data_IF_712953811953
#
_entry.id   IF_712953811953
#
_cell.length_a   1.000
_cell.length_b   1.000
_cell.length_c   1.000
_cell.angle_alpha   90.00
_cell.angle_beta   90.00
_cell.angle_gamma   90.00
#
_symmetry.space_group_name_H-M   'P 1'
#
loop_
_entity.id
_entity.type
_entity.pdbx_description
1 polymer ?
#
# COMPACT_ATOMS: atom_id res chain seq x y z
N UNK A 1 18.15 14.44 -3.97
CA UNK A 1 16.95 14.23 -5.16
C UNK A 1 15.85 12.90 -4.59
N UNK A 2 16.71 12.10 -4.67
CA UNK A 2 15.34 10.51 -4.12
C UNK A 2 14.87 10.83 -2.73
N UNK A 3 15.57 11.31 -1.46
CA UNK A 3 14.70 11.75 -0.54
C UNK A 3 13.03 12.72 -0.86
N UNK A 4 13.47 13.79 -1.79
CA UNK A 4 12.33 14.62 -2.34
C UNK A 4 10.59 13.34 -3.24
N UNK A 5 11.69 12.59 -4.18
CA UNK A 5 10.56 11.82 -3.87
C UNK A 5 9.94 11.23 -3.36
N UNK A 6 10.66 11.13 -2.27
CA UNK A 6 10.23 10.18 -1.34
C UNK A 6 8.79 10.50 -0.32
N UNK A 7 9.40 11.76 0.05
CA UNK A 7 7.93 12.54 0.57
C UNK A 7 7.17 13.33 0.10
N UNK A 8 7.69 13.47 -1.25
CA UNK A 8 6.05 13.72 -2.63
C UNK A 8 5.39 12.43 -2.48
N UNK A 9 6.13 11.62 -3.08
CA UNK A 9 5.24 10.05 -2.98
C UNK A 9 4.22 9.70 -1.67
N UNK A 10 4.98 10.13 -0.87
CA UNK A 10 4.09 9.66 0.42
C UNK A 10 3.17 10.98 0.92
N UNK A 11 3.16 12.41 0.82
CA UNK A 11 2.05 13.11 0.59
C UNK A 11 0.95 12.98 -0.68
N UNK A 12 1.32 12.50 -1.62
CA UNK A 12 0.55 12.27 -2.81
C UNK A 12 -0.77 11.48 -2.48
N UNK A 13 0.31 9.85 -2.13
CA UNK A 13 -0.17 8.82 -1.62
C UNK A 13 -1.62 9.28 -0.37
N UNK A 14 -1.31 9.76 0.68
CA UNK A 14 -1.96 10.22 1.52
C UNK A 14 -2.83 11.23 1.68
N UNK A 15 -2.77 12.25 0.58
CA UNK A 15 -4.10 12.91 -0.09
C UNK A 15 -5.06 12.31 -1.01
N UNK A 16 -4.14 11.71 -1.18
CA UNK A 16 -5.38 10.26 -2.23
C UNK A 16 -6.66 9.47 -1.68
N UNK A 17 -5.27 9.17 -0.80
CA UNK A 17 -6.12 8.24 0.57
C UNK A 17 -7.47 9.07 1.06
N UNK A 18 -6.88 9.92 2.01
CA UNK A 18 -7.67 11.11 2.40
C UNK A 18 -9.23 10.70 1.22
N UNK A 19 -9.09 10.78 0.37
CA UNK A 19 -9.93 11.27 -0.49
C UNK A 19 -10.97 9.96 -0.95
N UNK A 20 -10.27 9.03 -1.25
CA UNK A 20 -10.75 7.56 -2.00
C UNK A 20 -10.73 6.44 -0.38
N UNK A 21 -10.34 6.70 0.67
CA UNK A 21 -10.16 6.25 1.53
C UNK A 21 -9.75 4.43 1.37
N UNK A 22 -8.59 4.13 0.18
CA UNK A 22 -7.88 3.19 0.48
C UNK A 22 -6.69 2.62 -0.37
N UNK A 23 -6.75 4.10 -1.51
CA UNK A 23 -5.48 4.32 -2.91
C UNK A 23 -4.33 4.55 -2.23
N UNK A 24 -3.82 4.42 -0.79
CA UNK A 24 -2.06 4.69 -0.49
C UNK A 24 -1.72 3.84 -0.93
N UNK A 25 -1.29 2.73 -0.93
CA UNK A 25 -0.45 1.81 -1.24
C UNK A 25 0.11 1.91 -2.62
N UNK A 26 -1.13 1.49 -3.84
CA UNK A 26 -0.44 1.63 -5.38
C UNK A 26 -0.16 3.57 -5.13
N UNK A 27 -0.44 4.50 -5.07
CA UNK A 27 0.18 5.40 -5.17
C UNK A 27 1.72 5.71 -4.58
N UNK A 28 1.98 5.56 -3.34
CA UNK A 28 3.03 5.74 -2.82
C UNK A 28 3.91 4.64 -3.61
N UNK A 29 3.81 3.18 -4.30
CA UNK A 29 4.13 2.21 -4.66
C UNK A 29 5.27 2.80 -5.90
N UNK A 30 3.89 3.86 -6.71
CA UNK A 30 4.38 4.26 -7.88
C UNK A 30 5.37 5.22 -8.23
N UNK A 31 5.89 5.85 -6.99
CA UNK A 31 6.76 6.81 -6.60
C UNK A 31 8.17 5.91 -5.95
N UNK A 32 8.00 5.11 -4.81
CA UNK A 32 9.25 4.00 -3.73
C UNK A 32 9.65 3.34 -4.71
N UNK A 33 9.02 2.72 -5.37
CA UNK A 33 10.08 1.89 -6.40
C UNK A 33 11.25 2.20 -7.45
N UNK A 34 10.82 3.57 -7.48
CA UNK A 34 12.46 4.03 -7.96
C UNK A 34 13.60 4.70 -6.62
N UNK A 35 12.98 4.67 -6.07
CA UNK A 35 13.96 5.33 -4.97
C UNK A 35 14.02 3.92 -3.79
N UNK A 36 13.64 3.31 -3.48
CA UNK A 36 14.12 2.53 -2.61
C UNK A 36 13.96 0.46 -2.91
N UNK A 37 14.87 -0.42 -2.74
CA UNK A 37 14.47 -1.11 -2.82
C UNK A 37 13.15 -2.10 -2.36
N UNK A 38 12.41 -2.92 -3.80
CA UNK A 38 11.05 -3.46 -3.26
C UNK A 38 10.75 -4.13 -2.19
N UNK A 39 12.15 -4.52 -1.43
CA UNK A 39 12.32 -5.41 0.09
C UNK A 39 11.67 -4.24 1.04
N UNK A 40 12.53 -3.28 1.28
CA UNK A 40 12.10 -1.85 2.11
C UNK A 40 10.67 -1.27 1.66
N UNK A 41 10.45 -0.78 0.47
CA UNK A 41 9.68 -0.29 0.06
C UNK A 41 7.87 -0.97 0.43
N UNK A 42 8.01 -2.68 0.24
CA UNK A 42 6.59 -3.33 0.72
C UNK A 42 6.56 -3.07 2.14
N UNK A 43 7.22 -3.37 3.47
CA UNK A 43 6.59 -3.18 4.58
C UNK A 43 6.94 -1.50 4.24
N UNK A 44 7.21 -1.00 4.39
CA UNK A 44 6.92 0.36 4.64
C UNK A 44 5.53 1.19 4.11
N UNK A 45 5.06 0.16 3.26
CA UNK A 45 3.83 0.69 2.02
C UNK A 45 2.28 -0.09 3.32
N UNK A 46 3.17 -1.27 3.84
CA UNK A 46 2.10 -1.65 4.71
C UNK A 46 1.83 -1.03 6.13
N UNK A 47 3.07 -0.41 6.65
CA UNK A 47 3.23 0.19 8.06
C UNK A 47 2.29 1.82 7.61
N UNK A 48 2.51 2.20 6.19
CA UNK A 48 1.72 3.51 6.20
C UNK A 48 0.28 3.51 5.66
N UNK A 49 -0.04 2.70 5.25
CA UNK A 49 -1.24 2.42 5.09
C UNK A 49 -2.09 2.11 6.04
N UNK A 50 -1.75 1.10 7.04
CA UNK A 50 -2.11 0.83 8.62
C UNK A 50 -2.14 2.19 9.21
N UNK A 51 -1.08 3.02 9.58
CA UNK A 51 -1.36 3.88 10.16
C UNK A 51 -2.23 5.06 9.42
N UNK A 52 -3.01 5.04 7.98
CA UNK A 52 -3.32 6.21 7.11
C UNK A 52 -4.77 5.37 7.94
N UNK A 53 -5.04 4.08 7.62
CA UNK A 53 -6.60 3.87 8.47
C UNK A 53 -6.65 4.23 9.56
N UNK A 54 -6.01 4.04 10.81
CA UNK A 54 -5.80 4.26 12.16
C UNK A 54 -6.71 5.44 12.04
N UNK A 55 -5.70 6.74 11.52
CA UNK A 55 -6.26 8.02 11.34
C UNK A 55 -7.38 8.09 11.09
N UNK A 56 -8.24 7.48 9.40
CA UNK A 56 -9.37 7.63 8.85
C UNK A 56 -10.21 6.90 9.87
N UNK A 57 -9.99 5.93 10.55
CA UNK A 57 -11.00 5.22 11.92
C UNK A 57 -10.66 5.98 12.92
N UNK A 58 -10.30 6.81 13.70
CA UNK A 58 -9.57 8.01 14.58
C UNK A 58 -10.97 9.25 14.12
N UNK A 59 -11.25 9.60 12.98
CA UNK A 59 -12.08 10.86 12.65
C UNK A 59 -13.56 10.35 12.55
N UNK A 60 -13.92 8.89 12.87
CA UNK A 60 -15.03 8.33 12.38
C UNK A 60 -15.92 8.41 13.98
N UNK A 61 -16.86 9.60 13.70
CA UNK A 61 -17.46 9.80 15.27
C UNK A 61 -18.43 8.85 15.83
N UNK A 62 -18.60 7.74 14.71
CA UNK A 62 -19.84 6.47 14.78
C UNK A 62 -18.87 4.98 15.06
N UNK A 63 -19.27 4.12 16.32
CA UNK A 63 -18.92 2.48 15.94
C UNK A 63 -19.14 2.48 15.06
N UNK A 64 -17.83 1.77 13.85
CA UNK A 64 -18.36 1.37 12.43
C UNK A 64 -18.67 0.07 12.85
N UNK A 65 -20.21 -0.52 12.30
CA UNK A 65 -20.59 -1.54 12.43
C UNK A 65 -19.62 -2.64 12.02
N UNK A 66 -18.90 -3.30 12.32
CA UNK A 66 -17.78 -4.34 11.76
C UNK A 66 -18.97 -5.67 11.86
N UNK A 67 -19.15 -5.94 10.55
CA UNK A 67 -19.38 -7.26 10.22
C UNK A 67 -18.35 -8.37 9.89
N UNK A 68 -18.32 -9.24 11.18
CA UNK A 68 -17.64 -10.29 11.18
C UNK A 68 -17.44 -10.92 10.25
N UNK A 69 -18.79 -11.26 9.15
CA UNK A 69 -18.45 -12.33 7.85
C UNK A 69 -18.11 -11.38 6.50
N UNK A 70 -17.93 -10.19 6.86
CA UNK A 70 -17.49 -9.47 5.43
C UNK A 70 -15.87 -9.50 5.99
N UNK A 71 -15.15 -9.01 7.28
CA UNK A 71 -14.17 -9.29 7.61
C UNK A 71 -13.12 -10.27 7.25
N UNK A 72 -13.61 -11.00 7.68
CA UNK A 72 -13.34 -12.47 7.56
C UNK A 72 -12.52 -13.04 6.01
N UNK A 73 -13.21 -12.88 5.20
CA UNK A 73 -12.77 -13.23 3.96
C UNK A 73 -11.47 -11.92 3.05
N UNK A 74 -11.42 -10.86 3.64
CA UNK A 74 -10.58 -9.94 3.46
C UNK A 74 -9.16 -9.92 4.51
N UNK A 75 -9.78 -10.33 5.72
CA UNK A 75 -8.33 -11.19 6.48
C UNK A 75 -7.72 -12.74 6.10
N UNK A 76 -8.68 -13.33 5.37
CA UNK A 76 -7.74 -14.59 5.33
C UNK A 76 -7.23 -14.64 3.27
N UNK A 77 -8.00 -13.54 2.50
CA UNK A 77 -6.87 -13.07 1.35
C UNK A 77 -5.77 -12.28 1.70
N UNK A 78 -6.17 -11.27 2.47
CA UNK A 78 -4.94 -10.53 3.24
C UNK A 78 -3.58 -11.19 3.59
N UNK A 79 -4.00 -12.40 4.49
CA UNK A 79 -3.18 -13.20 4.59
C UNK A 79 -2.41 -13.91 3.66
N UNK A 80 -3.47 -14.50 3.06
CA UNK A 80 -2.77 -15.73 1.93
C UNK A 80 -1.86 -14.61 0.81
N UNK A 81 -2.32 -13.11 0.49
CA UNK A 81 -1.79 -12.37 -0.53
C UNK A 81 -0.60 -11.58 0.09
N UNK A 82 -0.38 -11.67 1.61
CA UNK A 82 1.35 -10.75 2.27
C UNK A 82 1.90 -12.33 1.97
N UNK A 83 1.11 -13.98 2.61
CA UNK A 83 2.70 -14.47 2.38
C UNK A 83 2.76 -14.52 1.29
N UNK A 84 2.11 -15.11 0.55
CA UNK A 84 2.78 -14.80 -1.18
C UNK A 84 3.28 -13.71 -2.18
N UNK A 85 3.16 -12.61 -1.38
CA UNK A 85 3.48 -12.17 -1.84
C UNK A 85 5.15 -11.20 -1.59
N UNK A 86 5.55 -11.68 -0.05
CA UNK A 86 6.45 -11.32 0.42
C UNK A 86 7.34 -12.76 -0.28
N UNK A 87 7.41 -13.57 0.03
CA UNK A 87 8.06 -14.43 -1.17
C UNK A 87 8.15 -14.65 -2.74
N UNK A 88 7.39 -13.59 -3.53
CA UNK A 88 7.39 -13.51 -4.68
C UNK A 88 8.92 -12.34 -4.31
N UNK A 89 8.88 -11.42 -3.48
CA UNK A 89 9.80 -10.46 -3.26
C UNK A 89 11.03 -10.61 -3.24
N UNK A 90 11.46 -12.13 -2.93
CA UNK A 90 12.65 -12.35 -2.69
C UNK A 90 13.13 -13.03 -4.20
N UNK A 91 12.20 -13.23 -4.79
CA UNK A 91 12.67 -13.95 -6.18
C UNK A 91 12.35 -13.20 -7.66
N UNK A 92 11.61 -12.22 -7.46
CA UNK A 92 11.20 -11.02 -8.49
C UNK A 92 12.66 -10.16 -8.48
N UNK A 93 12.53 -9.87 -9.67
CA UNK A 93 13.97 -8.63 -9.99
C UNK A 93 13.00 -7.61 -9.97
N UNK A 94 13.92 -6.33 -9.58
CA UNK A 94 13.33 -4.89 -9.29
C UNK A 94 13.01 -4.50 -10.60
N UNK A 95 13.37 -4.66 -11.40
CA UNK A 95 12.76 -4.55 -12.86
C UNK A 95 11.56 -4.93 -12.95
N UNK A 96 11.55 -6.38 -13.32
CA UNK A 96 10.09 -6.74 -13.27
C UNK A 96 9.42 -6.67 -12.46
N UNK A 97 8.91 -6.09 -11.04
CA UNK A 97 8.24 -5.06 -10.38
C UNK A 97 7.44 -3.83 -10.83
N UNK A 98 8.86 -3.80 -11.57
CA UNK A 98 8.36 -1.91 -12.28
C UNK A 98 7.47 -2.19 -13.54
N UNK A 99 8.06 -3.05 -14.20
CA UNK A 99 7.17 -3.32 -15.14
C UNK A 99 5.54 -3.37 -15.19
N UNK A 100 5.52 -4.58 -14.15
CA UNK A 100 3.90 -4.66 -13.14
C UNK A 100 3.27 -4.00 -12.91
N UNK A 101 4.07 -2.57 -12.16
CA UNK A 101 3.70 -1.61 -11.30
C UNK A 101 2.70 -0.98 -12.17
N UNK A 102 3.90 -0.66 -13.76
CA UNK A 102 3.33 0.28 -14.62
C UNK A 102 2.30 0.32 -15.56
N UNK A 103 2.31 -1.24 -15.56
CA UNK A 103 1.02 -1.90 -16.41
C UNK A 103 0.05 -1.61 -15.79
N UNK A 104 0.12 -1.74 -14.16
CA UNK A 104 -1.66 -1.38 -13.75
C UNK A 104 -1.74 -0.22 -13.43
N UNK A 105 -1.02 0.63 -13.27
CA UNK A 105 -1.50 2.13 -13.64
C UNK A 105 -1.76 2.39 -14.61
N UNK A 106 -1.32 1.91 -15.60
CA UNK A 106 -1.99 2.46 -16.86
C UNK A 106 -3.40 1.73 -17.34
N UNK A 107 -3.57 0.62 -16.69
CA UNK A 107 -4.98 0.19 -16.45
C UNK A 107 -6.32 0.69 -16.03
#
# INVERSE_FOLDING_TARGET
>A
MTWLLFILGAMVAGFVQGLTGFAFALIAMSFWVWVLPPQLAAPLLVFASIWSHVISLSQEQKQPVLSRQLVLPYLVAGLIGVSLGTYLLQIIQADTLRMILGFLLVL
#
